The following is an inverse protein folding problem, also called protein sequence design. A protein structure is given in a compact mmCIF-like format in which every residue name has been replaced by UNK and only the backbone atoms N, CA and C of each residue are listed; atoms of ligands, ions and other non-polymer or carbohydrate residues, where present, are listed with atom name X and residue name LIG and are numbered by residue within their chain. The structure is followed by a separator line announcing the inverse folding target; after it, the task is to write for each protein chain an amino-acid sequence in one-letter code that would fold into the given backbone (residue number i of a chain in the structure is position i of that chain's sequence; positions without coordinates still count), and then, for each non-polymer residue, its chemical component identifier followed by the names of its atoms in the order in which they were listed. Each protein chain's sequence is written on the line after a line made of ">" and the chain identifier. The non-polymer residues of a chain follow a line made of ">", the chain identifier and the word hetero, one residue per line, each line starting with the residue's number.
data_IF_301663193652
#
_entry.id   IF_301663193652
#
_cell.length_a   1.000
_cell.length_b   1.000
_cell.length_c   1.000
_cell.angle_alpha   90.00
_cell.angle_beta   90.00
_cell.angle_gamma   90.00
#
_symmetry.space_group_name_H-M   'P 1'
#
loop_
_entity.id
_entity.type
_entity.pdbx_description
1 polymer ?
#
# COMPACT_ATOMS: atom_id res chain seq x y z
N UNK A 1 12.18 -12.13 22.77
CA UNK A 1 11.57 -11.11 22.04
C UNK A 1 10.22 -10.22 22.60
N UNK A 2 10.30 -9.10 23.04
CA UNK A 2 8.85 -8.75 23.40
C UNK A 2 8.39 -8.28 21.66
N UNK A 3 7.14 -8.28 21.66
CA UNK A 3 6.64 -7.47 19.87
C UNK A 3 5.25 -6.79 20.68
N UNK A 4 5.48 -5.55 20.17
CA UNK A 4 4.16 -4.78 20.23
C UNK A 4 3.17 -4.87 19.13
N UNK A 5 1.85 -5.13 19.18
CA UNK A 5 0.94 -5.91 18.03
C UNK A 5 -0.15 -4.71 18.47
N UNK A 6 -1.24 -4.78 17.49
CA UNK A 6 -2.16 -3.42 17.04
C UNK A 6 -2.74 -4.32 16.67
N UNK A 7 -3.89 -4.73 16.89
CA UNK A 7 -5.67 -5.10 17.05
C UNK A 7 -6.58 -4.06 16.57
N UNK A 8 -7.34 -4.56 15.74
CA UNK A 8 -8.57 -3.95 15.48
C UNK A 8 -9.69 -4.88 15.22
N UNK A 9 -11.09 -4.27 14.92
CA UNK A 9 -12.17 -5.68 14.31
C UNK A 9 -12.78 -4.53 13.78
N UNK A 10 -14.00 -5.13 12.70
CA UNK A 10 -14.77 -5.40 11.50
C UNK A 10 -15.69 -4.26 12.07
N UNK A 11 -15.99 -4.16 13.41
CA UNK A 11 -17.03 -3.08 13.78
C UNK A 11 -16.41 -1.70 13.84
N UNK A 12 -15.22 -1.54 14.47
CA UNK A 12 -14.23 -0.48 14.38
C UNK A 12 -14.35 0.03 13.40
N UNK A 13 -13.65 -0.92 12.60
CA UNK A 13 -13.40 -0.32 11.01
C UNK A 13 -14.60 0.09 10.31
N UNK A 14 -15.69 -0.18 10.82
CA UNK A 14 -17.14 -0.03 10.09
C UNK A 14 -17.75 1.59 10.43
N UNK A 15 -17.26 1.73 12.11
CA UNK A 15 -17.49 2.95 13.00
C UNK A 15 -16.48 4.36 12.39
N UNK A 16 -15.37 3.93 12.03
CA UNK A 16 -14.61 4.60 11.28
C UNK A 16 -14.66 5.69 10.59
N UNK A 17 -15.85 5.04 9.88
CA UNK A 17 -16.18 5.47 8.29
C UNK A 17 -17.63 6.84 8.73
N UNK A 18 -18.08 6.76 10.16
CA UNK A 18 -18.52 7.27 10.14
C UNK A 18 -18.00 8.29 10.91
N UNK A 19 -17.01 8.15 11.79
CA UNK A 19 -16.46 8.82 13.21
C UNK A 19 -14.88 9.89 12.47
N UNK A 20 -14.28 9.16 11.63
CA UNK A 20 -13.18 9.72 11.24
C UNK A 20 -11.99 9.23 12.14
N UNK A 21 -12.75 8.39 13.48
CA UNK A 21 -11.02 7.64 14.80
C UNK A 21 -11.40 6.06 14.15
N UNK A 22 -10.29 5.78 14.57
CA UNK A 22 -9.86 4.15 14.03
C UNK A 22 -9.48 3.53 16.10
N UNK A 23 -10.54 3.24 16.39
CA UNK A 23 -10.33 2.45 17.67
C UNK A 23 -9.21 1.48 17.36
N UNK A 24 -8.10 1.01 18.21
CA UNK A 24 -6.94 -0.01 17.96
C UNK A 24 -6.83 -0.41 19.58
N UNK A 25 -6.99 -1.68 19.99
CA UNK A 25 -5.97 -2.19 21.48
C UNK A 25 -4.38 -2.59 20.74
N UNK A 26 -3.17 -2.06 21.63
CA UNK A 26 -2.41 -1.51 21.66
C UNK A 26 -1.31 -3.16 22.82
N UNK A 27 -1.25 -3.98 22.36
CA UNK A 27 -0.71 -4.84 23.60
C UNK A 27 0.89 -5.37 23.22
N UNK A 28 1.33 -5.86 23.97
CA UNK A 28 2.36 -6.39 23.97
C UNK A 28 2.03 -8.28 24.28
N UNK A 29 3.31 -9.09 23.37
CA UNK A 29 3.22 -10.47 23.33
C UNK A 29 4.88 -11.22 23.23
N UNK A 30 4.98 -11.89 23.74
CA UNK A 30 6.40 -12.29 23.64
C UNK A 30 6.25 -13.53 22.68
N UNK A 31 5.37 -14.56 22.52
CA UNK A 31 4.91 -14.75 21.11
C UNK A 31 3.42 -14.60 20.63
N UNK A 32 3.62 -13.74 19.47
CA UNK A 32 2.57 -13.43 18.78
C UNK A 32 1.93 -13.81 18.02
N UNK A 33 1.95 -15.54 17.21
CA UNK A 33 1.42 -16.13 17.01
C UNK A 33 0.28 -16.98 17.79
N UNK A 34 1.10 -17.02 18.81
CA UNK A 34 -0.35 -17.57 20.00
C UNK A 34 -1.20 -16.81 20.87
N UNK A 35 -0.86 -15.63 20.40
CA UNK A 35 -1.56 -14.41 21.01
C UNK A 35 -2.51 -14.37 20.05
N UNK A 36 -2.56 -14.01 18.52
CA UNK A 36 -3.27 -13.96 17.48
C UNK A 36 -4.02 -14.83 17.39
N UNK A 37 -3.77 -16.73 17.84
CA UNK A 37 -4.49 -17.56 17.76
C UNK A 37 -5.60 -17.85 18.70
N UNK A 38 -5.06 -16.89 19.97
CA UNK A 38 -6.04 -17.08 21.31
C UNK A 38 -7.18 -15.57 20.95
N UNK A 39 -6.76 -14.58 19.97
CA UNK A 39 -7.83 -13.49 19.71
C UNK A 39 -8.45 -13.70 18.97
N UNK A 40 -8.12 -14.35 17.68
CA UNK A 40 -8.84 -15.22 16.56
C UNK A 40 -9.68 -15.99 17.02
N UNK A 41 -9.81 -16.30 17.88
CA UNK A 41 -11.02 -17.46 18.59
C UNK A 41 -11.93 -16.91 19.01
N UNK A 42 -11.74 -15.80 19.88
CA UNK A 42 -12.32 -15.09 20.78
C UNK A 42 -13.50 -13.87 20.21
N UNK A 43 -12.51 -13.37 19.49
CA UNK A 43 -13.63 -12.10 18.81
C UNK A 43 -13.23 -11.97 17.69
N UNK A 44 -12.48 -12.59 16.44
CA UNK A 44 -12.50 -12.18 14.67
C UNK A 44 -12.20 -10.65 14.58
N UNK A 45 -10.78 -10.56 15.53
CA UNK A 45 -9.87 -9.76 15.25
C UNK A 45 -9.28 -9.46 14.50
N UNK A 46 -8.67 -8.57 13.86
CA UNK A 46 -7.72 -8.69 13.05
C UNK A 46 -6.29 -8.15 13.62
N UNK A 47 -5.42 -8.35 13.45
CA UNK A 47 -3.71 -8.02 13.64
C UNK A 47 -3.34 -7.52 12.40
N UNK A 48 -2.71 -6.07 12.51
CA UNK A 48 -2.33 -5.29 11.30
C UNK A 48 -1.31 -4.94 11.48
N UNK A 49 -0.35 -4.87 12.59
CA UNK A 49 0.71 -4.23 12.87
C UNK A 49 1.52 -4.68 13.67
N UNK A 50 2.60 -4.90 13.81
CA UNK A 50 3.56 -5.55 14.27
C UNK A 50 4.88 -4.77 14.84
N UNK A 51 5.32 -4.78 15.96
CA UNK A 51 6.72 -3.78 16.04
C UNK A 51 7.50 -5.03 17.08
N UNK A 52 8.95 -4.91 16.88
CA UNK A 52 9.93 -5.86 17.64
C UNK A 52 10.67 -4.85 18.04
N UNK A 53 10.08 -4.09 19.52
CA UNK A 53 10.70 -3.65 20.70
C UNK A 53 11.48 -4.17 21.63
N UNK A 54 12.38 -4.12 21.46
CA UNK A 54 13.05 -4.80 22.93
C UNK A 54 12.92 -4.10 24.06
N UNK A 55 12.18 -4.29 25.12
CA UNK A 55 12.14 -4.07 26.33
C UNK A 55 11.40 -2.27 26.43
N UNK A 56 10.52 -2.19 25.58
CA UNK A 56 10.22 -0.73 25.63
C UNK A 56 9.22 -0.64 25.72
N UNK A 57 8.20 -1.86 25.55
CA UNK A 57 6.67 -1.61 25.38
C UNK A 57 6.07 -0.92 26.33
N UNK A 58 6.38 -0.04 27.74
CA UNK A 58 5.34 0.45 28.04
C UNK A 58 6.17 2.31 28.04
N UNK A 59 7.20 2.23 27.35
CA UNK A 59 7.78 3.51 26.98
C UNK A 59 7.21 4.33 25.86
N UNK A 60 6.44 3.18 24.97
CA UNK A 60 5.64 3.63 23.93
C UNK A 60 4.43 3.38 24.56
N UNK A 61 3.61 2.86 25.76
CA UNK A 61 2.67 3.19 26.32
C UNK A 61 2.23 4.68 26.89
N UNK A 62 3.46 5.03 27.49
CA UNK A 62 3.38 6.34 28.35
C UNK A 62 3.62 7.46 27.02
N UNK A 63 4.51 7.49 26.00
CA UNK A 63 4.42 8.15 24.66
C UNK A 63 3.14 8.53 24.71
N UNK A 64 2.58 7.27 24.06
CA UNK A 64 1.19 7.42 23.29
C UNK A 64 0.06 8.38 24.55
N UNK A 65 0.23 7.99 25.58
CA UNK A 65 -0.73 8.38 26.66
C UNK A 65 -0.61 10.18 26.94
N UNK A 66 1.43 10.80 26.66
CA UNK A 66 1.69 11.76 26.61
C UNK A 66 0.95 12.83 25.88
N UNK A 67 1.24 12.22 24.04
CA UNK A 67 0.34 12.71 23.17
C UNK A 67 -1.22 12.96 22.88
N UNK A 68 -1.76 11.79 24.03
CA UNK A 68 -3.01 12.14 24.28
C UNK A 68 -3.84 13.36 24.19
N UNK A 69 -4.87 13.50 23.74
CA UNK A 69 -5.26 14.29 23.17
C UNK A 69 -4.86 15.67 22.08
N UNK A 70 -3.85 15.23 21.11
CA UNK A 70 -3.67 15.63 20.05
C UNK A 70 -4.38 15.23 18.99
N UNK A 71 -4.53 16.09 17.70
CA UNK A 71 -5.55 16.30 16.79
C UNK A 71 -5.60 14.66 15.95
N UNK A 72 -4.47 14.06 16.37
CA UNK A 72 -4.06 12.61 15.69
C UNK A 72 -4.22 11.32 16.56
N UNK A 73 -4.36 11.41 17.77
CA UNK A 73 -4.54 10.28 18.88
C UNK A 73 -4.94 10.88 20.03
N UNK A 74 -5.82 9.91 20.56
CA UNK A 74 -6.99 9.72 21.96
C UNK A 74 -6.59 8.70 22.66
N UNK A 75 -6.60 9.03 24.17
CA UNK A 75 -6.78 7.39 24.71
C UNK A 75 -7.80 7.23 25.59
N UNK A 76 -8.29 6.29 25.31
CA UNK A 76 -9.41 5.67 25.71
C UNK A 76 -9.75 4.95 27.09
N UNK A 77 -9.89 5.87 28.02
CA UNK A 77 -9.85 4.85 29.50
C UNK A 77 -10.58 4.09 29.22
N UNK A 78 -10.14 2.68 30.35
CA UNK A 78 -11.15 1.60 30.12
C UNK A 78 -12.18 1.54 30.74
N UNK A 79 -13.58 1.04 31.02
CA UNK A 79 -14.49 1.33 31.24
C UNK A 79 -14.81 0.67 32.70
N UNK A 80 -14.23 -0.70 32.89
CA UNK A 80 -13.94 -1.19 33.71
C UNK A 80 -12.31 -1.61 34.28
N UNK A 81 -12.21 -1.46 35.94
CA UNK A 81 -10.90 -1.55 36.34
C UNK A 81 -10.07 -2.95 35.90
N UNK A 82 -10.71 -4.23 34.96
CA UNK A 82 -11.03 -5.44 34.74
C UNK A 82 -10.27 -5.94 33.68
N UNK A 83 -9.42 -4.61 32.54
CA UNK A 83 -8.93 -4.62 31.24
C UNK A 83 -7.65 -4.54 31.27
N UNK A 84 -6.79 -5.43 31.57
CA UNK A 84 -5.22 -5.07 31.45
C UNK A 84 -4.92 -4.24 29.99
N UNK A 85 -5.82 -4.25 28.93
CA UNK A 85 -5.27 -3.79 27.79
C UNK A 85 -5.72 -2.41 28.07
N UNK A 86 -4.88 -1.65 26.53
CA UNK A 86 -4.81 -0.25 26.53
C UNK A 86 -5.50 0.20 25.04
N UNK A 87 -6.04 0.84 25.02
CA UNK A 87 -7.07 1.36 23.92
C UNK A 87 -7.03 2.78 23.36
N UNK A 88 -6.32 2.82 22.12
CA UNK A 88 -6.31 4.47 21.63
C UNK A 88 -7.53 4.02 20.28
N UNK A 89 -7.72 5.69 19.84
CA UNK A 89 -8.00 5.95 18.78
C UNK A 89 -7.20 6.86 17.96
N UNK A 90 -7.15 6.52 16.74
CA UNK A 90 -6.56 7.23 15.92
C UNK A 90 -6.92 7.93 14.52
N UNK A 91 -6.39 9.30 14.41
CA UNK A 91 -7.53 9.75 13.63
C UNK A 91 -7.40 9.02 12.07
N UNK A 92 -8.24 9.00 11.59
CA UNK A 92 -7.80 8.63 9.75
C UNK A 92 -8.75 8.70 8.99
N UNK A 93 -8.79 8.74 7.59
CA UNK A 93 -9.91 9.22 6.62
C UNK A 93 -10.64 8.60 6.20
N UNK A 94 -11.77 8.73 6.86
CA UNK A 94 -13.26 7.89 7.03
C UNK A 94 -13.80 7.46 5.59
N UNK A 95 -13.22 8.38 4.39
CA UNK A 95 -13.35 7.92 3.40
C UNK A 95 -12.29 6.93 2.47
N UNK A 96 -11.10 6.55 3.50
CA UNK A 96 -10.33 5.39 2.87
C UNK A 96 -10.68 4.02 3.31
N UNK A 97 -10.20 3.80 2.24
CA UNK A 97 -10.17 1.87 2.83
C UNK A 97 -9.90 1.24 4.11
N UNK A 98 -10.17 -0.16 4.55
CA UNK A 98 -9.80 -0.23 5.80
C UNK A 98 -8.10 -0.75 6.06
N UNK A 99 -7.58 -1.40 4.96
CA UNK A 99 -5.89 -0.94 4.94
C UNK A 99 -5.65 -0.42 4.65
N UNK A 100 -6.25 1.26 4.20
CA UNK A 100 -5.21 2.69 4.47
C UNK A 100 -5.33 2.99 6.10
N UNK A 101 -6.60 2.82 6.29
CA UNK A 101 -6.79 3.18 7.61
C UNK A 101 -5.70 2.48 8.32
N UNK A 102 -5.61 1.07 8.69
CA UNK A 102 -4.60 -0.10 9.24
C UNK A 102 -3.58 0.85 8.76
N UNK A 103 -3.02 1.03 7.64
CA UNK A 103 -1.46 1.82 7.69
C UNK A 103 -1.38 3.25 8.54
N UNK A 104 -2.52 3.91 8.17
CA UNK A 104 -1.99 5.24 9.01
C UNK A 104 -2.26 5.26 10.35
N UNK A 105 -2.41 3.90 10.89
CA UNK A 105 -2.11 3.95 12.61
C UNK A 105 -0.78 3.40 12.67
N UNK A 106 -0.62 2.42 11.81
CA UNK A 106 0.38 1.96 11.87
C UNK A 106 1.70 2.53 11.60
N UNK A 107 2.13 3.79 10.64
CA UNK A 107 2.55 4.42 10.57
C UNK A 107 3.07 5.59 11.55
N UNK A 108 1.44 5.98 11.81
CA UNK A 108 1.81 6.80 13.38
C UNK A 108 2.71 6.29 14.66
N UNK A 109 2.20 4.89 14.60
CA UNK A 109 2.74 4.25 15.56
C UNK A 109 4.42 4.13 15.35
N UNK A 110 4.79 3.39 14.10
CA UNK A 110 6.31 4.09 13.83
C UNK A 110 6.90 5.42 14.16
N UNK A 111 6.18 6.31 13.78
CA UNK A 111 7.20 7.65 14.59
C UNK A 111 7.06 7.73 15.55
N UNK A 112 6.26 7.64 16.62
CA UNK A 112 5.95 7.07 18.49
C UNK A 112 7.27 6.37 18.59
N UNK A 113 7.49 5.57 18.05
CA UNK A 113 8.20 4.31 18.48
C UNK A 113 9.47 5.23 18.01
N UNK A 114 10.04 5.47 16.86
CA UNK A 114 11.31 6.37 16.58
C UNK A 114 11.41 7.38 16.97
N UNK A 115 10.45 8.07 17.58
CA UNK A 115 10.79 9.15 18.81
C UNK A 115 11.14 8.62 19.82
N UNK A 116 11.09 7.62 20.70
CA UNK A 116 11.96 7.35 21.95
C UNK A 116 12.81 6.61 21.69
N UNK A 117 13.60 6.90 20.61
CA UNK A 117 14.78 6.26 19.93
C UNK A 117 14.61 4.08 19.53
N UNK A 118 13.51 4.10 19.61
CA UNK A 118 12.93 2.77 19.18
C UNK A 118 13.46 2.52 17.93
N UNK A 119 13.76 1.41 17.59
CA UNK A 119 13.92 0.71 16.15
C UNK A 119 12.98 0.46 15.66
N UNK A 120 12.57 0.69 14.83
CA UNK A 120 11.44 0.08 13.90
C UNK A 120 11.92 -0.64 12.76
N UNK A 121 11.75 -1.84 12.60
CA UNK A 121 11.79 -2.64 11.54
C UNK A 121 11.10 -2.38 10.50
N UNK A 122 11.47 -1.59 9.63
CA UNK A 122 10.70 -1.38 8.41
C UNK A 122 9.78 -2.94 8.28
N UNK A 123 8.58 -2.84 8.23
CA UNK A 123 7.92 -3.94 7.84
C UNK A 123 8.29 -4.27 6.30
N UNK A 124 9.06 -5.39 5.89
CA UNK A 124 9.53 -6.06 5.06
C UNK A 124 7.66 -6.42 4.34
N UNK A 125 7.18 -5.67 3.28
CA UNK A 125 6.09 -6.54 3.03
C UNK A 125 6.79 -7.70 2.38
N UNK A 126 6.16 -9.11 2.25
CA UNK A 126 6.39 -10.06 2.30
C UNK A 126 5.16 -10.45 0.93
N UNK A 127 5.21 -10.58 0.14
CA UNK A 127 4.44 -11.40 -1.14
C UNK A 127 3.91 -12.00 -0.65
N UNK A 128 2.39 -12.49 -1.15
CA UNK A 128 1.79 -13.66 -0.73
C UNK A 128 1.88 -14.59 -2.21
N UNK A 129 1.01 -15.62 -2.34
CA UNK A 129 1.78 -16.68 -3.47
C UNK A 129 1.37 -16.19 -4.53
N UNK A 130 0.14 -15.63 -4.48
CA UNK A 130 -0.77 -15.23 -5.57
C UNK A 130 0.02 -13.72 -6.43
N UNK A 131 0.74 -12.93 -4.76
CA UNK A 131 1.03 -11.65 -5.48
C UNK A 131 2.67 -11.91 -5.98
N UNK A 132 3.62 -12.94 -5.57
CA UNK A 132 4.62 -13.52 -6.34
C UNK A 132 4.12 -13.92 -7.76
N UNK A 133 2.92 -14.73 -7.86
CA UNK A 133 3.10 -15.01 -9.20
C UNK A 133 2.89 -14.06 -9.92
N UNK A 134 2.01 -13.00 -9.89
CA UNK A 134 2.07 -11.93 -10.62
C UNK A 134 3.62 -11.04 -11.20
N UNK A 135 4.52 -10.76 -9.54
CA UNK A 135 5.78 -10.45 -10.13
C UNK A 135 5.97 -11.08 -11.16
N UNK A 136 6.07 -12.45 -11.22
CA UNK A 136 7.10 -13.72 -11.87
C UNK A 136 6.56 -13.47 -13.26
N UNK A 137 5.08 -12.99 -13.34
CA UNK A 137 4.55 -13.36 -14.67
C UNK A 137 5.59 -11.93 -15.61
N UNK A 138 5.30 -10.57 -14.99
CA UNK A 138 5.56 -9.63 -15.27
C UNK A 138 7.11 -9.50 -15.84
N UNK A 139 7.92 -10.11 -14.48
CA UNK A 139 9.19 -10.65 -14.77
C UNK A 139 9.95 -11.32 -15.95
N UNK A 140 8.98 -12.48 -16.36
CA UNK A 140 9.51 -13.40 -17.72
C UNK A 140 8.74 -12.73 -19.04
N UNK A 141 7.66 -12.13 -18.92
CA UNK A 141 7.18 -10.98 -19.87
C UNK A 141 8.19 -10.34 -20.51
N UNK A 142 8.64 -9.69 -19.56
CA UNK A 142 9.67 -8.73 -20.10
C UNK A 142 10.99 -9.51 -20.21
N UNK A 143 11.61 -10.29 -19.87
CA UNK A 143 12.36 -11.34 -20.26
C UNK A 143 12.41 -11.71 -22.03
N UNK A 144 10.76 -12.19 -22.05
CA UNK A 144 10.79 -11.99 -23.67
C UNK A 144 9.87 -10.93 -24.55
N UNK A 145 10.65 -9.40 -24.21
CA UNK A 145 10.65 -8.42 -24.55
C UNK A 145 8.95 -7.91 -25.12
N UNK A 146 7.92 -8.42 -23.82
CA UNK A 146 6.50 -8.43 -24.25
C UNK A 146 6.88 -7.13 -23.18
N UNK A 147 6.19 -6.02 -23.59
CA UNK A 147 6.04 -4.53 -22.58
C UNK A 147 5.01 -3.59 -22.60
N UNK A 148 3.54 -4.20 -23.27
CA UNK A 148 2.44 -4.24 -22.47
C UNK A 148 1.91 -5.21 -22.03
N UNK A 149 1.76 -5.20 -21.13
CA UNK A 149 1.21 -6.20 -20.13
C UNK A 149 -0.41 -5.98 -19.53
N UNK A 150 -1.39 -7.17 -19.39
CA UNK A 150 -2.77 -6.65 -18.25
C UNK A 150 -2.72 -7.96 -17.41
N UNK A 151 -2.59 -7.24 -15.82
CA UNK A 151 -3.28 -7.89 -14.75
C UNK A 151 -4.24 -7.71 -13.88
N UNK A 152 -5.37 -8.44 -14.56
CA UNK A 152 -6.78 -8.56 -14.09
C UNK A 152 -6.51 -9.20 -12.87
N UNK A 153 -6.62 -8.58 -11.52
CA UNK A 153 -6.26 -8.53 -10.25
C UNK A 153 -7.84 -8.78 -9.46
N UNK A 154 -8.18 -9.77 -8.90
CA UNK A 154 -9.33 -9.41 -7.65
C UNK A 154 -9.01 -8.07 -6.75
N UNK A 155 -10.59 -7.85 -6.14
CA UNK A 155 -10.36 -6.74 -5.03
C UNK A 155 -9.53 -7.56 -3.90
N UNK A 156 -9.12 -7.25 -3.37
CA UNK A 156 -8.13 -7.34 -1.70
C UNK A 156 -6.98 -8.04 -2.43
N UNK A 157 -6.78 -8.48 -3.76
CA UNK A 157 -5.37 -8.61 -4.18
C UNK A 157 -4.06 -8.44 -3.39
N UNK A 158 -3.96 -6.87 -3.45
CA UNK A 158 -3.06 -6.12 -2.43
C UNK A 158 -1.87 -5.53 -3.54
N UNK A 159 -2.93 -5.03 -4.59
CA UNK A 159 -2.38 -4.58 -5.89
C UNK A 159 -1.17 -3.14 -5.38
N UNK A 160 -1.22 -2.50 -4.87
CA UNK A 160 -0.08 -1.80 -4.14
C UNK A 160 0.87 -2.17 -3.70
N UNK A 161 0.90 -3.17 -2.38
CA UNK A 161 2.35 -4.37 -2.34
C UNK A 161 2.65 -4.58 -3.57
N UNK A 162 1.83 -5.19 -4.07
CA UNK A 162 2.61 -6.70 -5.74
C UNK A 162 3.46 -5.27 -6.41
N UNK A 163 2.94 -3.95 -7.01
CA UNK A 163 3.62 -3.30 -7.72
C UNK A 163 4.72 -1.99 -7.43
N UNK A 164 4.75 -2.20 -5.60
CA UNK A 164 6.23 -1.36 -5.33
C UNK A 164 6.98 -3.05 -5.43
N UNK A 165 6.69 -3.97 -4.87
CA UNK A 165 7.72 -5.27 -4.76
C UNK A 165 8.46 -5.06 -6.34
N UNK A 166 7.08 -5.35 -7.35
CA UNK A 166 7.84 -5.51 -9.03
C UNK A 166 8.89 -4.15 -9.29
N UNK A 167 8.56 -2.77 -8.70
CA UNK A 167 9.77 -1.82 -9.03
C UNK A 167 10.47 -2.01 -8.63
N UNK A 168 10.67 -3.12 -6.60
CA UNK A 168 11.58 -3.21 -6.21
C UNK A 168 13.43 -4.08 -7.02
N UNK A 169 12.22 -5.21 -7.55
CA UNK A 169 12.85 -6.27 -8.08
C UNK A 169 13.25 -5.86 -9.71
N UNK A 170 12.76 -4.76 -9.94
CA UNK A 170 12.89 -4.42 -11.19
C UNK A 170 14.05 -3.18 -11.71
N UNK A 171 14.81 -3.21 -13.03
CA UNK A 171 15.83 -2.68 -12.70
C UNK A 171 15.45 -0.85 -13.14
N UNK A 172 14.06 -0.33 -12.84
CA UNK A 172 13.76 0.72 -13.04
C UNK A 172 13.71 1.60 -12.03
N UNK A 173 13.73 2.89 -12.07
CA UNK A 173 14.21 3.94 -11.25
C UNK A 173 13.09 4.38 -10.87
N UNK A 174 11.93 4.67 -11.63
CA UNK A 174 10.56 5.11 -11.89
C UNK A 174 9.96 4.72 -12.19
N UNK A 175 8.46 4.13 -11.45
CA UNK A 175 7.08 4.28 -11.66
C UNK A 175 5.81 5.33 -11.91
N UNK A 176 5.46 5.52 -12.77
CA UNK A 176 4.44 5.94 -12.48
C UNK A 176 3.17 5.80 -12.44
N UNK A 177 2.38 6.01 -11.56
CA UNK A 177 1.44 5.83 -11.60
C UNK A 177 0.15 6.35 -12.01
N UNK A 178 -0.53 5.78 -13.00
CA UNK A 178 -1.42 6.53 -13.95
C UNK A 178 -2.53 6.20 -13.64
N UNK A 179 -3.72 6.81 -12.64
CA UNK A 179 -4.96 6.58 -12.26
C UNK A 179 -6.17 7.55 -12.11
N UNK A 180 -7.28 7.43 -11.93
CA UNK A 180 -8.18 8.36 -12.15
C UNK A 180 -9.18 8.58 -10.44
N UNK A 181 -8.90 7.83 -9.73
CA UNK A 181 -9.27 7.89 -8.21
C UNK A 181 -8.29 9.00 -7.54
N UNK A 182 -8.14 9.80 -6.55
CA UNK A 182 -7.54 9.77 -5.44
C UNK A 182 -6.73 9.27 -4.47
N UNK A 183 -8.00 8.36 -4.20
CA UNK A 183 -7.43 6.99 -2.99
C UNK A 183 -6.83 6.39 -3.47
N UNK A 184 -6.36 6.31 -4.66
CA UNK A 184 -5.02 5.25 -5.44
C UNK A 184 -3.78 6.12 -4.65
N UNK A 185 -3.77 7.37 -5.04
CA UNK A 185 -2.47 8.27 -4.67
C UNK A 185 -2.07 7.42 -3.37
N UNK A 186 -2.96 7.71 -2.22
CA UNK A 186 -3.12 8.24 -0.41
C UNK A 186 -2.90 6.08 -0.58
N UNK A 187 -3.03 5.66 -1.08
CA UNK A 187 -2.59 4.00 -1.04
C UNK A 187 -1.13 4.02 -0.83
N UNK A 188 -0.84 4.07 -2.45
CA UNK A 188 0.43 4.30 -2.94
C UNK A 188 1.33 4.94 -1.51
N UNK A 189 1.05 6.31 -1.21
CA UNK A 189 1.37 7.31 -0.35
C UNK A 189 1.72 6.73 0.52
N UNK A 190 0.80 5.85 1.51
CA UNK A 190 0.94 5.45 2.85
C UNK A 190 1.42 3.99 2.37
N UNK A 191 1.42 2.82 1.73
CA UNK A 191 2.21 1.99 1.71
C UNK A 191 3.79 2.07 1.58
N UNK A 192 3.99 3.19 0.97
CA UNK A 192 5.32 3.45 0.44
C UNK A 192 6.17 4.15 2.38
N UNK A 193 5.10 4.90 2.67
CA UNK A 193 5.46 5.20 4.14
C UNK A 193 6.10 4.13 5.09
N UNK A 194 5.05 3.06 5.06
CA UNK A 194 5.17 2.37 5.91
C UNK A 194 5.97 0.96 5.63
N UNK A 195 5.91 0.18 4.31
CA UNK A 195 6.40 -0.90 4.29
C UNK A 195 7.95 -0.64 3.47
N UNK A 196 8.52 0.53 2.58
CA UNK A 196 9.19 0.90 1.64
C UNK A 196 10.00 2.43 1.97
N UNK A 197 9.99 2.72 3.24
CA UNK A 197 10.33 3.88 3.33
C UNK A 197 11.99 4.34 3.38
N UNK A 198 12.41 2.95 3.60
CA UNK A 198 14.29 2.90 2.79
C UNK A 198 14.60 2.91 1.42
N UNK A 199 13.77 2.59 0.66
CA UNK A 199 14.55 2.39 -0.69
C UNK A 199 12.99 3.37 -1.49
N UNK A 200 11.97 4.01 -1.16
CA UNK A 200 11.22 4.49 -1.88
C UNK A 200 10.49 6.18 -1.69
N UNK A 201 10.44 6.73 -2.34
CA UNK A 201 9.77 8.25 -2.60
C UNK A 201 8.47 8.30 -3.33
N UNK A 202 7.40 8.79 -2.60
CA UNK A 202 6.50 9.12 -3.12
C UNK A 202 6.21 10.57 -3.69
N UNK A 203 5.79 10.99 -4.86
CA UNK A 203 6.09 12.21 -5.70
C UNK A 203 4.27 12.48 -6.23
N UNK A 204 3.97 13.71 -6.03
CA UNK A 204 2.49 13.47 -6.77
C UNK A 204 2.92 14.86 -7.47
N UNK A 205 2.49 14.24 -9.01
CA UNK A 205 2.78 15.59 -9.93
C UNK A 205 1.72 16.88 -10.09
N UNK A 206 1.01 16.61 -9.24
CA UNK A 206 0.85 17.75 -8.84
C UNK A 206 1.18 18.72 -7.92
N UNK A 207 2.34 18.04 -7.62
CA UNK A 207 3.40 19.37 -6.76
C UNK A 207 3.73 20.32 -7.16
N UNK A 208 3.75 21.54 -6.99
CA UNK A 208 4.85 22.27 -8.01
C UNK A 208 6.36 21.99 -8.55
N UNK A 209 6.72 21.87 -7.32
CA UNK A 209 8.59 21.48 -7.45
C UNK A 209 8.23 19.52 -7.45
N UNK A 210 7.98 18.68 -8.34
CA UNK A 210 7.56 17.57 -8.67
C UNK A 210 8.94 16.83 -9.32
N UNK A 211 9.31 17.60 -9.97
CA UNK A 211 10.66 17.29 -10.48
C UNK A 211 11.81 17.19 -9.82
N UNK A 212 12.08 18.65 -8.80
CA UNK A 212 13.11 18.46 -7.61
C UNK A 212 12.98 17.36 -6.78
N UNK A 213 11.86 17.24 -6.49
CA UNK A 213 11.58 16.14 -5.96
C UNK A 213 11.87 14.63 -6.36
N UNK A 214 11.96 14.48 -7.75
CA UNK A 214 12.59 13.20 -8.05
C UNK A 214 14.05 13.37 -8.26
N UNK A 215 14.33 14.39 -8.48
CA UNK A 215 15.98 14.31 -8.55
C UNK A 215 16.31 14.52 -7.55
N UNK A 216 16.13 14.98 -6.52
CA UNK A 216 16.38 15.22 -5.18
C UNK A 216 16.47 13.39 -4.58
N UNK A 217 15.60 12.57 -4.91
CA UNK A 217 15.16 11.21 -4.38
C UNK A 217 15.99 10.28 -4.88
N UNK A 218 16.28 10.22 -6.34
CA UNK A 218 17.20 9.70 -7.09
C UNK A 218 18.45 9.95 -7.03
N UNK A 219 18.85 10.93 -6.70
CA UNK A 219 20.15 11.32 -6.11
C UNK A 219 20.74 11.38 -4.52
N UNK A 220 19.62 10.52 -4.26
CA UNK A 220 19.52 9.96 -2.66
C UNK A 220 19.87 8.15 -2.56
N UNK A 221 19.32 8.00 -4.06
CA UNK A 221 19.86 6.84 -4.00
C UNK A 221 18.19 5.98 -4.10
N UNK A 222 17.24 6.70 -3.61
CA UNK A 222 16.05 6.00 -3.57
C UNK A 222 15.04 5.90 -4.74
N UNK A 223 14.38 4.60 -5.06
CA UNK A 223 13.20 4.62 -6.27
C UNK A 223 12.31 5.45 -6.43
N UNK A 224 11.73 5.89 -7.10
CA UNK A 224 10.29 7.42 -6.85
C UNK A 224 9.64 6.55 -7.45
N UNK A 225 8.34 6.54 -6.84
CA UNK A 225 6.92 6.33 -7.18
C UNK A 225 5.56 7.53 -7.67
N UNK A 226 5.79 8.02 -8.82
CA UNK A 226 4.84 9.08 -9.00
C UNK A 226 3.47 8.76 -9.72
N UNK A 227 2.29 9.58 -8.47
CA UNK A 227 1.32 9.33 -8.66
C UNK A 227 0.61 10.52 -9.93
N UNK A 228 0.03 9.99 -10.99
CA UNK A 228 0.13 10.94 -11.57
C UNK A 228 -2.48 10.65 -12.10
N UNK A 229 -2.72 11.70 -11.12
CA UNK A 229 -3.93 11.54 -11.43
C UNK A 229 -4.43 12.68 -13.05
N UNK A 230 -5.33 11.70 -13.96
CA UNK A 230 -5.12 11.74 -15.44
C UNK A 230 -6.25 12.67 -15.63
N UNK A 231 -7.20 13.25 -14.94
CA UNK A 231 -8.33 13.40 -14.74
C UNK A 231 -8.49 15.25 -14.19
N UNK A 232 -7.01 15.70 -13.82
CA UNK A 232 -6.47 17.25 -13.69
C UNK A 232 -5.59 17.52 -15.00
N UNK A 233 -7.05 18.88 -15.78
CA UNK A 233 -6.61 19.10 -17.01
C UNK A 233 -5.75 20.62 -16.74
N UNK A 234 -5.95 21.20 -15.81
CA UNK A 234 -4.10 22.56 -15.86
C UNK A 234 -2.85 21.81 -15.69
N UNK A 235 -1.89 22.38 -16.91
CA UNK A 235 -0.64 21.67 -16.49
C UNK A 235 -0.42 20.66 -16.72
N UNK A 236 -1.05 19.49 -16.90
CA UNK A 236 -0.97 18.30 -16.62
C UNK A 236 -0.16 17.73 -18.35
N UNK A 237 -0.47 18.25 -19.52
CA UNK A 237 0.41 17.58 -20.70
C UNK A 237 1.82 18.38 -20.49
N UNK A 238 1.80 19.35 -20.46
CA UNK A 238 3.60 19.29 -20.04
C UNK A 238 4.50 18.58 -18.90
N UNK A 239 3.64 18.05 -18.04
CA UNK A 239 4.48 17.72 -16.75
C UNK A 239 4.36 15.79 -17.52
N UNK A 240 3.57 15.44 -18.17
CA UNK A 240 3.31 14.32 -18.76
C UNK A 240 4.37 13.84 -19.59
N UNK A 241 5.05 15.18 -20.05
CA UNK A 241 5.95 15.47 -21.44
C UNK A 241 7.71 14.93 -20.31
N UNK A 242 7.25 15.68 -19.23
CA UNK A 242 8.79 15.80 -18.61
C UNK A 242 8.83 14.27 -18.47
N UNK A 243 7.62 13.94 -17.10
CA UNK A 243 7.73 12.58 -16.89
C UNK A 243 8.66 11.00 -18.30
N UNK A 244 7.44 11.47 -19.71
CA UNK A 244 7.89 10.47 -20.30
C UNK A 244 9.34 11.12 -20.28
N UNK A 245 10.20 11.79 -20.51
CA UNK A 245 11.29 12.06 -20.58
C UNK A 245 12.59 11.66 -19.96
N UNK A 246 11.72 11.03 -18.94
CA UNK A 246 12.76 10.63 -17.35
C UNK A 246 13.19 8.45 -18.19
N UNK A 247 14.21 8.48 -18.05
CA UNK A 247 14.74 7.09 -18.67
C UNK A 247 14.04 5.85 -17.77
N UNK A 248 14.30 5.08 -18.13
CA UNK A 248 14.10 3.74 -17.14
C UNK A 248 12.88 3.78 -16.13
N UNK A 249 11.79 4.32 -16.66
CA UNK A 249 10.78 3.66 -16.13
C UNK A 249 9.52 3.05 -16.59
N UNK A 250 8.64 2.67 -15.39
CA UNK A 250 7.69 1.61 -16.03
C UNK A 250 6.44 2.95 -15.46
N UNK A 251 5.10 2.53 -16.97
CA UNK A 251 4.07 3.26 -16.78
C UNK A 251 2.73 1.90 -15.98
N UNK A 252 2.39 2.48 -15.12
CA UNK A 252 1.23 1.73 -14.26
C UNK A 252 -0.18 2.39 -14.53
N UNK A 253 -1.12 1.68 -15.48
CA UNK A 253 -2.75 2.03 -15.08
C UNK A 253 -3.52 1.43 -14.73
N UNK A 254 -3.94 1.97 -13.44
CA UNK A 254 -4.80 1.57 -11.77
C UNK A 254 -5.99 1.76 -12.79
N UNK A 255 -6.83 0.71 -12.32
CA UNK A 255 -8.31 0.99 -12.46
C UNK A 255 -8.27 1.06 -13.97
N UNK A 256 -7.19 0.08 -15.21
CA UNK A 256 -7.53 0.61 -15.95
C UNK A 256 -8.81 0.43 -17.50
N UNK A 257 -9.81 0.11 -16.72
CA UNK A 257 -11.06 0.03 -17.55
C UNK A 257 -11.73 1.14 -17.32
N UNK A 258 -11.25 1.81 -16.09
CA UNK A 258 -12.09 2.84 -16.38
C UNK A 258 -11.23 4.04 -16.73
N UNK A 259 -10.31 4.17 -16.50
CA UNK A 259 -9.07 5.29 -16.92
C UNK A 259 -8.70 5.57 -18.40
N UNK A 260 -8.86 4.73 -19.62
CA UNK A 260 -8.87 4.62 -20.63
C UNK A 260 -10.24 4.90 -21.69
N UNK A 261 -11.11 5.16 -21.30
CA UNK A 261 -12.73 5.48 -21.76
C UNK A 261 -12.34 6.80 -22.82
N UNK A 262 -11.35 7.95 -22.78
CA UNK A 262 -11.61 8.50 -23.96
C UNK A 262 -10.65 8.57 -24.35
N UNK A 263 -10.56 8.84 -25.89
CA UNK A 263 -9.47 9.14 -26.52
C UNK A 263 -8.20 10.27 -26.14
N UNK A 264 -8.85 11.26 -25.15
CA UNK A 264 -7.74 11.95 -24.48
C UNK A 264 -7.05 11.54 -23.27
N UNK A 265 -8.05 10.13 -22.50
CA UNK A 265 -7.12 9.73 -21.01
C UNK A 265 -6.13 8.77 -22.24
N UNK A 266 -6.77 7.72 -22.88
CA UNK A 266 -5.98 7.19 -23.82
C UNK A 266 -4.87 8.02 -24.64
N UNK A 267 -5.28 8.73 -24.48
CA UNK A 267 -3.45 9.84 -25.17
C UNK A 267 -2.47 9.83 -24.20
N UNK A 268 -3.21 10.60 -23.37
CA UNK A 268 -2.18 10.50 -22.14
C UNK A 268 -1.07 9.26 -21.49
N UNK A 269 -1.88 8.09 -21.34
CA UNK A 269 -1.04 7.41 -21.24
C UNK A 269 0.11 7.00 -22.16
N UNK A 270 -0.43 6.93 -23.77
CA UNK A 270 0.25 6.83 -24.58
C UNK A 270 1.80 7.82 -24.71
N UNK A 271 1.31 8.86 -24.08
CA UNK A 271 2.54 10.07 -23.99
C UNK A 271 3.44 9.74 -22.75
N UNK A 272 2.64 9.12 -22.11
CA UNK A 272 3.16 8.21 -20.45
C UNK A 272 4.24 7.15 -21.19
N UNK A 273 3.60 6.40 -21.74
CA UNK A 273 4.34 5.37 -22.05
C UNK A 273 5.74 5.22 -22.96
N UNK A 274 5.64 6.41 -23.39
CA UNK A 274 6.78 6.99 -24.82
C UNK A 274 7.85 5.92 -24.76
N UNK A 275 8.28 4.65 -24.79
CA UNK A 275 8.97 3.92 -24.89
C UNK A 275 9.77 3.66 -23.58
N UNK A 276 8.66 3.16 -22.47
CA UNK A 276 8.62 2.52 -21.50
C UNK A 276 7.66 1.10 -21.62
N UNK A 277 7.56 -0.17 -20.76
CA UNK A 277 7.00 -0.96 -20.43
C UNK A 277 5.72 0.20 -20.06
N UNK A 278 4.53 -0.76 -20.18
CA UNK A 278 2.89 -0.42 -19.56
C UNK A 278 2.32 -1.38 -18.62
N UNK A 279 1.94 -1.35 -17.42
CA UNK A 279 1.29 -2.24 -16.99
C UNK A 279 -0.32 -1.78 -17.08
N UNK A 280 -0.99 -2.40 -17.39
CA UNK A 280 -2.88 -2.12 -17.24
C UNK A 280 -3.58 -3.13 -16.37
N UNK A 281 -3.58 -2.57 -15.11
CA UNK A 281 -4.31 -3.07 -13.70
C UNK A 281 -6.03 -3.11 -14.05
N UNK A 282 -6.75 -4.06 -13.61
CA UNK A 282 -8.34 -4.16 -13.51
C UNK A 282 -8.71 -4.99 -12.46
N UNK A 283 -9.57 -4.46 -11.62
CA UNK A 283 -10.28 -5.78 -10.72
C UNK A 283 -11.26 -6.36 -10.92
N UNK A 284 -11.72 -6.08 -12.78
CA UNK A 284 -13.10 -6.87 -12.89
C UNK A 284 -13.53 -6.38 -14.24
N UNK A 285 -12.77 -6.45 -15.09
CA UNK A 285 -12.45 -5.86 -16.86
C UNK A 285 -11.74 -6.05 -17.60
N UNK A 286 -10.94 -6.76 -17.74
CA UNK A 286 -9.38 -7.14 -18.66
C UNK A 286 -10.11 -6.61 -19.93
N UNK A 287 -11.01 -7.70 -20.54
CA UNK A 287 -11.35 -7.43 -21.91
C UNK A 287 -11.95 -5.65 -22.24
N UNK A 288 -12.12 -4.79 -21.22
CA UNK A 288 -12.27 -3.70 -21.81
C UNK A 288 -10.95 -2.92 -21.89
N UNK A 289 -10.22 -2.78 -21.26
CA UNK A 289 -8.78 -2.68 -21.22
C UNK A 289 -8.20 -2.96 -22.23
N UNK A 290 -8.21 -4.32 -22.58
CA UNK A 290 -7.76 -4.99 -23.84
C UNK A 290 -8.07 -4.82 -25.08
N UNK A 291 -9.14 -3.89 -25.11
CA UNK A 291 -9.37 -3.48 -26.76
C UNK A 291 -9.04 -2.46 -27.14
N UNK A 292 -8.45 -1.91 -26.47
CA UNK A 292 -7.85 -0.23 -26.75
C UNK A 292 -6.31 -0.41 -26.75
N UNK A 293 -5.51 -1.18 -26.19
CA UNK A 293 -4.04 -1.30 -26.80
C UNK A 293 -3.74 -2.58 -27.21
N UNK A 294 -2.60 -2.53 -28.01
CA UNK A 294 -2.25 -4.03 -28.26
C UNK A 294 -1.70 -4.37 -27.05
N UNK A 295 -1.76 -6.02 -26.78
CA UNK A 295 -1.70 -6.34 -25.14
C UNK A 295 -0.48 -7.60 -25.91
N UNK A 296 0.41 -7.55 -25.26
CA UNK A 296 1.54 -8.90 -25.61
C UNK A 296 1.16 -9.82 -24.51
N UNK A 297 0.81 -9.59 -23.24
CA UNK A 297 0.44 -10.75 -22.56
C UNK A 297 -0.19 -9.95 -21.47
N UNK A 298 -1.36 -11.32 -20.93
CA UNK A 298 -2.42 -10.77 -19.44
C UNK A 298 -2.31 -11.85 -18.90
N UNK A 299 -2.62 -11.76 -17.45
CA UNK A 299 -2.85 -12.49 -16.26
C UNK A 299 -3.75 -12.10 -15.49
N UNK A 300 -5.02 -12.85 -15.41
CA UNK A 300 -5.74 -13.05 -14.65
C UNK A 300 -5.87 -13.97 -13.03
N UNK A 301 -5.92 -13.19 -12.08
CA UNK A 301 -5.98 -13.48 -10.66
C UNK A 301 -7.06 -13.36 -10.47
N UNK A 302 -8.46 -14.46 -10.27
CA UNK A 302 -9.75 -14.64 -9.21
C UNK A 302 -9.61 -14.78 -8.17
N UNK A 303 -10.59 -14.50 -7.60
CA UNK A 303 -11.00 -14.64 -5.56
C UNK A 303 -10.43 -16.03 -5.91
N UNK A 304 -11.10 -16.87 -6.56
CA UNK A 304 -11.15 -18.21 -6.54
C UNK A 304 -9.47 -19.04 -6.77
N UNK A 305 -8.89 -17.94 -7.57
CA UNK A 305 -7.26 -18.25 -7.41
C UNK A 305 -6.89 -18.26 -6.10
N UNK A 306 -7.11 -17.23 -5.51
CA UNK A 306 -6.54 -16.99 -3.98
C UNK A 306 -7.08 -17.90 -3.24
N UNK A 307 -8.12 -18.29 -2.85
CA UNK A 307 -8.50 -19.19 -1.89
C UNK A 307 -7.86 -20.57 -2.68
N UNK A 308 -7.71 -21.40 -3.99
CA UNK A 308 -6.97 -22.40 -4.14
C UNK A 308 -5.78 -22.28 -3.36
N UNK A 309 -4.58 -21.25 -4.11
CA UNK A 309 -3.61 -21.35 -3.78
C UNK A 309 -3.06 -21.01 -2.17
N UNK A 310 -4.32 -20.49 -1.34
CA UNK A 310 -3.97 -20.29 0.21
C UNK A 310 -4.34 -21.68 0.46
N UNK A 311 -5.14 -22.13 0.27
CA UNK A 311 -5.46 -23.57 0.64
C UNK A 311 -3.95 -24.32 0.48
N UNK A 312 -3.63 -24.48 -0.42
CA UNK A 312 -2.25 -25.49 -0.81
C UNK A 312 -1.14 -24.93 -0.23
N UNK A 313 -1.18 -23.99 0.72
CA UNK A 313 -0.22 -23.11 1.83
C UNK A 313 -0.72 -23.57 3.00
N UNK A 314 -1.89 -24.04 3.11
CA UNK A 314 -2.33 -24.96 4.72
C UNK A 314 -2.37 -25.77 4.37
N UNK A 315 -2.58 -26.78 3.54
CA UNK A 315 -3.11 -28.19 3.24
C UNK A 315 -1.29 -28.95 3.05
N UNK A 316 -0.50 -28.20 3.14
CA UNK A 316 1.10 -28.88 3.29
C UNK A 316 1.76 -29.83 4.16
N UNK A 317 0.79 -29.13 5.43
CA UNK A 317 1.24 -29.58 6.95
C UNK A 317 0.51 -30.91 7.28
N UNK A 318 0.27 -32.33 6.89
CA UNK A 318 -0.35 -33.15 7.44
C UNK A 318 0.61 -34.35 7.12
#
# INVERSE_FOLDING_TARGET
>A
MKHLYVETDSLELKESCETGWLRVIIGDANDVDVRANQYKAKRRQDFFAMFTIPNRDHQVHAELKRVKNTSTVRYVPPVDDVQSVEVFEFKVDAEASDEVKKLTVSAALAEVIRGIGGEVETFSFVPTSWQRRAIEFVGESWQQNKTTLVLELAARFGKTGTLLTLLDYSDADVMVVANYFKSVNTSFAATIRTCFADRFRWVDIAADNFEEQIDSALAGGFKVVVGCALHNKARLNSRLQKLAAIPNRIVVVDEADFGTHTAAQFSKVETLREGAPLILMTGTNADRAMSKHEIDASLSVTYFDMLMMAADTFGGNQ
#
